data_IF_130517469584
#
_entry.id   IF_130517469584
#
_cell.length_a   1.000
_cell.length_b   1.000
_cell.length_c   1.000
_cell.angle_alpha   90.00
_cell.angle_beta   90.00
_cell.angle_gamma   90.00
#
_symmetry.space_group_name_H-M   'P 1'
#
loop_
_entity.id
_entity.type
_entity.pdbx_description
1 polymer ?
#
# COMPACT_ATOMS: atom_id res chain seq x y z
N UNK A 1 -29.44 18.40 13.94
CA UNK A 1 -27.93 17.66 13.37
C UNK A 1 -27.90 16.25 13.50
N UNK A 2 -28.52 16.04 14.59
CA UNK A 2 -28.26 14.18 15.23
C UNK A 2 -28.74 13.14 14.52
N UNK A 3 -30.06 13.34 13.99
CA UNK A 3 -30.97 12.46 13.16
C UNK A 3 -29.91 12.44 11.38
N UNK A 4 -29.26 12.98 11.08
CA UNK A 4 -28.23 12.45 9.66
C UNK A 4 -27.53 11.04 9.98
N UNK A 5 -27.13 11.35 11.03
CA UNK A 5 -25.59 10.48 11.53
C UNK A 5 -26.31 8.97 11.13
N UNK A 6 -27.21 8.31 11.99
CA UNK A 6 -27.95 7.03 12.01
C UNK A 6 -28.37 6.18 11.14
N UNK A 7 -28.77 7.34 10.02
CA UNK A 7 -28.88 6.51 8.17
C UNK A 7 -27.70 6.09 7.49
N UNK A 8 -26.89 6.58 7.34
CA UNK A 8 -25.32 6.29 6.80
C UNK A 8 -24.82 4.83 7.41
N UNK A 9 -25.13 4.91 9.10
CA UNK A 9 -24.99 4.34 9.66
C UNK A 9 -24.41 2.88 9.89
N UNK A 10 -26.27 2.01 9.54
CA UNK A 10 -26.33 1.04 9.54
C UNK A 10 -25.93 -0.21 8.72
N UNK A 11 -25.81 0.15 7.57
CA UNK A 11 -25.78 -1.03 6.37
C UNK A 11 -24.39 -0.64 5.05
N UNK A 12 -24.41 0.68 5.46
CA UNK A 12 -22.93 0.65 4.17
C UNK A 12 -21.75 0.89 5.24
N UNK A 13 -21.70 0.96 6.39
CA UNK A 13 -19.91 0.84 7.21
C UNK A 13 -19.99 -0.46 7.38
N UNK A 14 -21.11 -1.21 8.31
CA UNK A 14 -20.73 -2.67 8.95
C UNK A 14 -20.90 -3.64 7.23
N UNK A 15 -21.14 -2.86 6.35
CA UNK A 15 -20.76 -3.47 5.16
C UNK A 15 -19.31 -3.54 4.81
N UNK A 16 -19.32 -2.08 4.67
CA UNK A 16 -17.66 -1.96 4.73
C UNK A 16 -16.49 -2.69 5.32
N UNK A 17 -16.90 -2.71 6.36
CA UNK A 17 -15.90 -3.41 7.72
C UNK A 17 -15.80 -4.87 7.56
N UNK A 18 -17.10 -5.59 7.03
CA UNK A 18 -17.15 -6.73 7.07
C UNK A 18 -16.68 -7.50 5.69
N UNK A 19 -16.66 -6.72 4.44
CA UNK A 19 -15.36 -6.73 3.20
C UNK A 19 -13.73 -6.49 3.59
N UNK A 20 -13.55 -5.67 4.29
CA UNK A 20 -12.64 -5.53 4.94
C UNK A 20 -12.20 -6.52 5.77
N UNK A 21 -12.72 -7.11 6.43
CA UNK A 21 -12.50 -8.20 7.52
C UNK A 21 -12.43 -9.50 6.48
N UNK A 22 -12.82 -9.64 5.64
CA UNK A 22 -12.86 -10.62 4.59
C UNK A 22 -11.54 -10.86 3.85
N UNK A 23 -11.44 -9.23 3.50
CA UNK A 23 -9.94 -9.25 2.77
C UNK A 23 -8.65 -9.19 3.71
N UNK A 24 -9.11 -8.99 5.11
CA UNK A 24 -8.11 -9.28 5.60
C UNK A 24 -7.63 -10.73 6.31
N UNK A 25 -8.78 -11.78 6.38
CA UNK A 25 -8.73 -12.44 6.33
C UNK A 25 -7.99 -13.68 5.35
N UNK A 26 -8.21 -12.81 4.18
CA UNK A 26 -8.04 -13.59 3.21
C UNK A 26 -6.23 -13.58 2.75
N UNK A 27 -6.00 -12.28 3.25
CA UNK A 27 -4.58 -11.68 3.30
C UNK A 27 -3.62 -12.84 4.58
N UNK A 28 -4.54 -12.78 5.87
CA UNK A 28 -3.75 -13.64 6.73
C UNK A 28 -3.69 -14.94 6.58
N UNK A 29 -4.20 -15.38 5.93
CA UNK A 29 -4.15 -16.87 5.37
C UNK A 29 -2.98 -17.07 4.44
N UNK A 30 -3.15 -16.63 3.54
CA UNK A 30 -1.81 -16.53 2.29
C UNK A 30 -0.72 -16.41 3.09
N UNK A 31 -0.57 -14.77 4.04
CA UNK A 31 0.65 -14.93 4.37
C UNK A 31 1.55 -16.19 5.82
N UNK A 32 0.15 -16.69 6.36
CA UNK A 32 0.67 -17.55 6.62
C UNK A 32 0.50 -18.95 6.64
N UNK A 33 -0.20 -19.58 5.67
CA UNK A 33 -0.47 -21.00 5.02
C UNK A 33 0.62 -20.99 3.46
N UNK A 34 0.67 -19.42 2.90
CA UNK A 34 1.35 -19.88 1.77
C UNK A 34 2.80 -19.43 1.78
N UNK A 35 3.20 -18.27 2.25
CA UNK A 35 4.01 -17.27 2.35
C UNK A 35 5.10 -18.37 3.78
N UNK A 36 4.57 -17.94 5.15
CA UNK A 36 5.58 -18.67 5.83
C UNK A 36 5.48 -19.94 6.18
N UNK A 37 4.89 -20.89 5.40
CA UNK A 37 5.21 -22.33 5.58
C UNK A 37 5.78 -22.71 4.23
N UNK A 38 6.10 -22.15 2.94
CA UNK A 38 7.01 -22.24 1.69
C UNK A 38 8.13 -21.60 1.50
N UNK A 39 8.66 -20.70 2.58
CA UNK A 39 9.67 -20.00 3.06
C UNK A 39 9.63 -18.78 1.65
N UNK A 40 8.20 -18.43 0.98
CA UNK A 40 8.30 -17.09 -0.04
C UNK A 40 9.02 -15.75 0.76
N UNK A 41 9.54 -15.36 0.31
CA UNK A 41 10.31 -14.09 0.92
C UNK A 41 8.84 -12.87 0.42
N UNK A 42 8.80 -12.50 1.63
CA UNK A 42 8.03 -10.87 1.80
C UNK A 42 8.37 -9.69 1.23
N UNK A 43 8.33 -9.01 -0.19
CA UNK A 43 8.55 -7.84 -0.97
C UNK A 43 8.43 -6.68 0.12
N UNK A 44 8.48 -5.68 -0.31
CA UNK A 44 7.83 -4.21 0.24
C UNK A 44 8.84 -3.90 1.49
N UNK A 45 7.93 -3.48 2.89
CA UNK A 45 8.37 -3.34 4.08
C UNK A 45 9.14 -4.50 4.45
N UNK A 46 8.42 -5.52 4.70
CA UNK A 46 8.86 -6.31 4.94
C UNK A 46 10.44 -7.04 4.81
N UNK A 47 10.35 -6.85 3.21
CA UNK A 47 11.73 -7.14 2.45
C UNK A 47 12.66 -6.79 3.30
N UNK A 48 12.49 -4.92 3.10
CA UNK A 48 13.52 -4.15 4.07
C UNK A 48 13.49 -4.39 4.88
N UNK A 49 12.93 -4.91 5.89
CA UNK A 49 13.38 -4.95 7.48
C UNK A 49 13.98 -6.20 7.46
N UNK A 50 13.97 -7.55 6.67
CA UNK A 50 14.78 -8.74 6.31
C UNK A 50 16.34 -8.37 5.85
N UNK A 51 16.04 -6.89 5.22
CA UNK A 51 17.76 -6.39 4.41
C UNK A 51 18.22 -5.88 5.74
N UNK A 52 17.71 -4.88 6.73
CA UNK A 52 17.91 -4.13 7.92
C UNK A 52 18.38 -5.26 8.74
N UNK A 53 18.37 -6.86 8.92
CA UNK A 53 18.62 -7.41 9.57
C UNK A 53 19.71 -8.58 9.02
N UNK A 54 19.70 -8.23 7.40
CA UNK A 54 21.17 -9.17 7.25
C UNK A 54 22.55 -8.21 6.96
N UNK A 55 21.90 -6.91 6.75
CA UNK A 55 22.84 -5.97 6.76
C UNK A 55 23.65 -5.54 7.52
N UNK A 56 22.53 -5.08 9.15
CA UNK A 56 22.64 -4.74 10.41
C UNK A 56 22.59 -5.38 11.64
N UNK A 57 22.17 -6.08 11.63
CA UNK A 57 21.93 -6.94 12.59
C UNK A 57 20.61 -6.76 13.14
N UNK A 58 19.86 -5.68 12.89
CA UNK A 58 18.82 -5.36 13.67
C UNK A 58 17.78 -6.33 13.28
N UNK A 59 16.68 -6.30 14.43
CA UNK A 59 15.53 -7.28 14.42
C UNK A 59 14.83 -6.58 13.14
N UNK A 60 13.85 -7.62 12.63
CA UNK A 60 12.81 -7.24 11.53
C UNK A 60 12.33 -6.46 11.84
N UNK A 61 11.28 -6.71 13.52
CA UNK A 61 10.52 -6.09 14.18
C UNK A 61 10.46 -4.49 14.07
N UNK A 62 11.71 -4.61 14.70
CA UNK A 62 12.55 -2.43 14.78
C UNK A 62 12.55 -2.11 13.70
N UNK A 63 12.88 -2.89 12.46
CA UNK A 63 12.84 -2.16 11.23
C UNK A 63 11.50 -1.53 10.68
N UNK A 64 10.52 -2.54 10.97
CA UNK A 64 9.17 -2.62 10.05
C UNK A 64 8.41 -1.20 11.14
N UNK A 65 8.45 -1.54 12.72
CA UNK A 65 7.99 -0.43 12.85
C UNK A 65 8.65 1.43 12.98
N UNK A 66 10.11 1.02 12.67
CA UNK A 66 10.60 2.51 12.34
C UNK A 66 10.23 2.61 10.73
N UNK A 67 10.02 2.16 9.84
CA UNK A 67 9.26 2.21 8.94
C UNK A 67 7.79 2.97 8.66
N UNK A 68 6.92 1.97 9.46
CA UNK A 68 5.64 2.13 9.25
C UNK A 68 5.38 3.55 10.52
N UNK A 69 6.13 4.02 11.45
CA UNK A 69 5.88 5.39 11.66
C UNK A 69 5.37 6.46 11.33
N UNK A 70 6.67 6.82 10.36
CA UNK A 70 6.67 8.22 9.39
C UNK A 70 5.45 7.73 8.24
N UNK A 71 5.19 6.65 8.04
CA UNK A 71 4.12 6.73 6.93
C UNK A 71 2.96 6.70 7.48
N UNK A 72 2.83 5.99 8.70
CA UNK A 72 1.40 6.46 9.56
C UNK A 72 0.80 7.74 9.77
N UNK A 73 2.03 8.26 10.47
CA UNK A 73 1.97 10.17 10.45
C UNK A 73 1.45 10.66 9.16
N UNK A 74 2.42 10.56 8.05
CA UNK A 74 2.00 11.45 6.84
C UNK A 74 0.64 10.82 6.29
N UNK A 75 0.31 9.53 6.52
CA UNK A 75 -1.60 9.16 6.37
C UNK A 75 -2.48 10.04 7.15
N UNK A 76 -2.07 10.01 8.21
CA UNK A 76 -3.04 10.75 9.69
C UNK A 76 -3.07 12.07 8.82
N UNK A 77 -1.82 12.66 8.57
CA UNK A 77 -2.07 14.47 7.95
C UNK A 77 -2.91 14.46 6.69
N UNK A 78 -2.24 13.39 5.80
CA UNK A 78 -2.93 13.71 4.81
C UNK A 78 -4.38 13.33 4.52
N UNK A 79 -4.77 11.78 4.75
CA UNK A 79 -6.16 10.65 4.94
C UNK A 79 -7.16 11.50 6.03
N UNK A 80 -6.98 11.88 7.23
CA UNK A 80 -7.38 12.07 8.27
C UNK A 80 -7.85 11.19 8.86
N UNK A 81 -8.60 11.43 10.11
CA UNK A 81 -8.59 10.12 10.94
C UNK A 81 -9.63 9.05 10.70
N UNK A 82 -10.72 9.41 9.47
CA UNK A 82 -11.71 7.91 9.14
C UNK A 82 -10.61 7.19 8.54
N UNK A 83 -9.64 7.43 7.62
CA UNK A 83 -8.66 6.17 7.50
C UNK A 83 -8.16 5.77 8.29
N UNK A 84 -7.69 5.99 8.84
CA UNK A 84 -6.83 5.97 10.06
C UNK A 84 -7.39 4.72 10.95
N UNK A 85 -8.72 4.88 11.58
CA UNK A 85 -9.87 3.57 11.95
C UNK A 85 -9.57 3.02 10.99
N UNK A 86 -9.67 2.64 9.91
CA UNK A 86 -10.22 2.04 8.81
C UNK A 86 -8.82 1.24 8.90
N UNK A 87 -7.77 1.83 8.53
CA UNK A 87 -6.21 1.29 8.33
C UNK A 87 -6.27 0.36 10.08
N UNK A 88 -6.67 1.08 11.04
CA UNK A 88 -5.71 0.58 12.43
C UNK A 88 -6.72 -0.79 12.49
N UNK A 89 -8.27 -1.03 12.39
CA UNK A 89 -8.96 -2.31 12.05
C UNK A 89 -8.54 -3.30 11.29
N UNK A 90 -8.23 -2.61 9.83
CA UNK A 90 -7.49 -3.84 8.54
C UNK A 90 -6.13 -4.42 9.13
N UNK A 91 -5.29 -3.38 10.08
CA UNK A 91 -4.10 -4.00 10.63
C UNK A 91 -4.19 -4.92 12.06
N UNK A 92 -5.35 -4.73 12.75
CA UNK A 92 -5.90 -5.14 14.07
C UNK A 92 -6.01 -6.87 13.73
N UNK A 93 -7.46 -6.64 12.88
CA UNK A 93 -8.20 -7.54 12.29
C UNK A 93 -6.95 -8.65 11.26
N UNK A 94 -6.27 -8.26 10.46
CA UNK A 94 -4.86 -8.74 9.54
C UNK A 94 -4.16 -9.41 10.84
N UNK A 95 -3.80 -9.32 12.32
CA UNK A 95 -2.62 -9.30 12.94
C UNK A 95 -3.52 -10.66 13.25
N UNK A 96 -5.04 -10.16 14.26
CA UNK A 96 -5.75 -11.45 15.09
C UNK A 96 -6.33 -12.46 14.33
N UNK A 97 -6.44 -12.71 12.68
CA UNK A 97 -6.68 -13.42 11.83
C UNK A 97 -5.16 -14.05 11.83
N UNK A 98 -3.89 -13.66 11.21
CA UNK A 98 -3.15 -14.27 11.33
C UNK A 98 -2.18 -14.77 12.74
N UNK A 99 -2.59 -14.74 13.48
CA UNK A 99 -2.19 -15.30 14.98
C UNK A 99 -3.01 -16.37 15.62
N UNK A 100 -3.90 -16.22 15.03
CA UNK A 100 -5.35 -17.07 14.79
C UNK A 100 -5.11 -18.11 13.84
N UNK A 101 -4.57 -18.40 12.77
CA UNK A 101 -3.86 -19.46 11.77
C UNK A 101 -2.85 -19.72 12.13
N UNK A 102 -1.80 -18.73 12.98
CA UNK A 102 -0.30 -19.23 13.38
C UNK A 102 -0.43 -20.03 14.66
N UNK A 103 -1.53 -19.94 15.61
CA UNK A 103 -2.02 -21.17 16.94
C UNK A 103 -2.87 -22.16 16.85
N UNK A 104 -3.67 -21.88 15.54
CA UNK A 104 -4.94 -23.01 15.95
C UNK A 104 -4.69 -23.66 14.38
N UNK A 105 -4.45 -23.35 12.87
CA UNK A 105 -4.61 -23.81 12.04
C UNK A 105 -3.51 -25.03 12.50
N UNK A 106 -3.82 -26.31 12.01
CA UNK A 106 -3.18 -27.71 11.53
C UNK A 106 -2.52 -27.85 10.18
N UNK A 107 -3.12 -27.17 9.22
CA UNK A 107 -3.17 -27.11 7.91
C UNK A 107 -2.31 -26.61 7.51
N UNK A 108 -1.07 -27.41 6.73
CA UNK A 108 0.00 -27.55 5.61
C UNK A 108 -0.37 -27.40 4.35
N UNK A 109 0.10 -26.65 3.71
CA UNK A 109 0.13 -26.32 2.02
C UNK A 109 1.73 -26.58 2.00
N UNK A 110 2.04 -27.85 1.93
CA UNK A 110 3.41 -28.04 1.12
C UNK A 110 3.51 -28.33 -0.33
N UNK A 111 4.00 -26.81 -0.81
CA UNK A 111 4.34 -26.48 -2.22
C UNK A 111 5.91 -26.64 -2.24
N UNK A 112 6.60 -26.86 -1.93
CA UNK A 112 8.07 -26.42 -1.79
C UNK A 112 8.39 -27.70 -3.16
N UNK A 113 7.89 -28.70 -3.57
CA UNK A 113 8.07 -29.17 -4.44
C UNK A 113 7.49 -28.02 -6.07
N UNK A 114 6.67 -27.40 -5.69
CA UNK A 114 6.64 -26.38 -6.69
C UNK A 114 6.50 -24.87 -6.27
N UNK A 115 7.39 -24.59 -6.27
CA UNK A 115 7.73 -22.96 -5.84
C UNK A 115 6.59 -22.25 -6.84
N UNK A 116 6.31 -22.22 -8.23
CA UNK A 116 5.87 -21.63 -9.56
C UNK A 116 4.85 -21.50 -8.87
N UNK A 117 3.64 -22.64 -8.42
CA UNK A 117 2.02 -22.45 -7.91
C UNK A 117 2.20 -21.93 -6.16
N UNK A 118 3.02 -21.79 -5.54
CA UNK A 118 2.92 -21.18 -4.69
C UNK A 118 3.01 -19.49 -4.77
N UNK A 119 4.25 -18.82 -5.65
CA UNK A 119 4.04 -17.76 -6.00
C UNK A 119 3.22 -17.36 -6.86
N UNK A 120 1.69 -17.77 -7.60
CA UNK A 120 1.09 -18.12 -8.11
C UNK A 120 -0.65 -17.65 -7.46
N UNK A 121 -0.69 -18.53 -6.32
CA UNK A 121 -1.41 -18.59 -5.22
C UNK A 121 -1.23 -17.47 -4.32
N UNK A 122 -0.42 -17.73 -4.20
CA UNK A 122 0.66 -15.89 -3.30
C UNK A 122 0.04 -14.74 -3.84
N UNK A 123 0.61 -14.46 -5.39
CA UNK A 123 0.02 -13.19 -5.92
C UNK A 123 -1.11 -13.44 -6.23
N UNK A 124 -2.38 -14.00 -6.48
CA UNK A 124 -3.47 -13.61 -6.47
C UNK A 124 -4.37 -13.08 -5.20
N UNK A 125 -4.42 -14.60 -4.38
CA UNK A 125 -4.58 -14.06 -3.07
C UNK A 125 -4.38 -13.29 -1.99
N UNK A 126 -2.92 -12.23 -1.91
CA UNK A 126 -2.58 -10.97 -1.68
C UNK A 126 -3.09 -10.09 -2.39
N UNK A 127 -2.59 -10.16 -3.82
CA UNK A 127 -3.32 -9.31 -4.44
C UNK A 127 -5.23 -9.20 -4.26
N UNK A 128 -5.89 -9.95 -4.21
CA UNK A 128 -7.27 -9.90 -3.60
C UNK A 128 -7.77 -9.41 -2.81
N UNK A 129 -7.25 -9.87 -1.59
CA UNK A 129 -6.65 -9.73 -0.13
C UNK A 129 -6.81 -8.17 0.01
N UNK A 130 -5.42 -7.78 -0.46
CA UNK A 130 -4.88 -6.45 -0.08
C UNK A 130 -5.72 -5.47 -1.24
N UNK A 131 -6.07 -5.80 -2.23
CA UNK A 131 -7.27 -5.08 -3.37
C UNK A 131 -8.47 -4.92 -2.70
N UNK A 132 -9.10 -5.59 -2.20
CA UNK A 132 -10.65 -5.80 -1.43
C UNK A 132 -10.13 -4.43 0.22
N UNK A 133 -8.95 -4.77 0.89
CA UNK A 133 -9.18 -3.63 1.53
C UNK A 133 -8.89 -2.60 1.17
N UNK A 134 -8.01 -1.96 0.29
CA UNK A 134 -7.30 -1.04 -0.42
C UNK A 134 -8.59 -0.33 -1.08
N UNK A 135 -9.73 -1.03 -1.99
CA UNK A 135 -10.66 -0.14 -2.27
C UNK A 135 -11.64 0.14 -1.67
N UNK A 136 -11.78 -1.02 0.08
CA UNK A 136 -12.93 -0.17 0.95
C UNK A 136 -11.78 1.30 1.56
N UNK A 137 -10.70 1.28 1.40
CA UNK A 137 -9.91 2.58 1.94
C UNK A 137 -9.52 2.41 3.21
N UNK A 138 -8.84 1.15 3.09
CA UNK A 138 -8.21 0.73 4.48
C UNK A 138 -7.15 0.36 4.08
N UNK A 139 -6.43 -0.14 5.02
CA UNK A 139 -5.06 -0.73 4.69
C UNK A 139 -4.43 -1.32 6.03
N UNK A 140 -3.98 -2.74 5.71
CA UNK A 140 -3.54 -3.83 6.68
C UNK A 140 -2.20 -3.33 7.28
N UNK A 141 -0.78 -2.64 6.62
CA UNK A 141 0.27 -2.48 7.47
C UNK A 141 0.97 -0.82 6.49
N UNK A 142 2.28 -0.50 7.17
CA UNK A 142 2.74 0.88 6.16
C UNK A 142 2.90 0.68 4.89
N UNK A 143 3.05 0.19 4.17
CA UNK A 143 3.58 -0.58 2.86
C UNK A 143 2.15 -0.12 2.02
N UNK A 144 0.72 -0.74 2.23
CA UNK A 144 -0.44 -0.30 1.50
C UNK A 144 -0.60 1.27 1.78
N UNK A 145 -0.11 1.59 2.80
CA UNK A 145 -0.56 3.04 3.32
C UNK A 145 0.26 4.01 2.32
N UNK A 146 1.69 3.36 2.56
CA UNK A 146 2.61 4.20 1.51
C UNK A 146 1.90 4.13 -0.35
N UNK A 147 1.98 2.79 -0.63
CA UNK A 147 0.96 2.58 -2.30
C UNK A 147 0.45 3.16 -2.29
N UNK A 148 -0.62 3.41 -1.20
CA UNK A 148 -1.85 4.27 -1.40
C UNK A 148 -1.25 5.62 -1.77
N UNK A 149 -0.46 6.32 -0.79
CA UNK A 149 -0.16 7.83 -0.52
C UNK A 149 0.54 8.41 -2.31
N UNK A 150 1.37 7.40 -2.37
CA UNK A 150 1.95 7.59 -3.72
C UNK A 150 1.11 7.56 -4.71
N UNK A 151 0.22 6.55 -4.87
CA UNK A 151 -0.83 6.19 -5.99
C UNK A 151 -1.38 7.54 -6.40
N UNK A 152 -1.89 8.75 -5.19
CA UNK A 152 -2.65 9.51 -5.37
C UNK A 152 -1.61 10.42 -5.75
N UNK A 153 -0.33 11.00 -5.38
CA UNK A 153 0.22 11.71 -5.25
C UNK A 153 1.09 11.76 -6.81
N UNK A 154 1.09 11.16 -7.44
CA UNK A 154 2.01 10.63 -8.86
C UNK A 154 0.69 10.21 -9.94
N UNK A 155 -0.75 10.16 -9.39
CA UNK A 155 -1.82 9.80 -10.41
C UNK A 155 -1.75 8.13 -10.80
N UNK A 156 -0.72 7.17 -10.63
CA UNK A 156 -0.35 6.10 -11.00
C UNK A 156 -1.18 5.19 -9.72
N UNK A 157 -1.63 3.82 -10.98
CA UNK A 157 -2.43 2.72 -10.45
C UNK A 157 -1.27 2.09 -9.15
N UNK A 158 -2.64 1.92 -8.14
CA UNK A 158 -1.97 1.19 -6.52
C UNK A 158 -0.73 -0.08 -6.92
N UNK A 159 -1.57 -0.85 -7.61
CA UNK A 159 -0.80 -1.85 -7.65
C UNK A 159 0.46 -1.84 -8.30
N UNK A 160 0.37 -0.75 -9.22
CA UNK A 160 1.91 -0.68 -10.02
C UNK A 160 3.00 0.14 -8.88
N UNK A 161 2.28 0.81 -8.33
CA UNK A 161 3.32 1.63 -7.10
C UNK A 161 3.92 0.30 -6.51
N UNK A 162 2.79 -0.64 -6.06
CA UNK A 162 3.65 -2.10 -4.75
C UNK A 162 4.69 -2.49 -5.57
N UNK A 163 4.26 -2.68 -7.10
CA UNK A 163 5.56 -3.40 -8.11
C UNK A 163 6.41 -2.88 -7.88
N UNK A 164 6.74 -1.58 -8.18
CA UNK A 164 7.71 -0.86 -8.21
C UNK A 164 8.86 -0.77 -6.95
N UNK A 165 7.71 -0.51 -5.76
CA UNK A 165 8.37 -0.56 -4.49
C UNK A 165 8.96 -2.17 -3.87
N UNK A 166 8.39 -2.94 -4.24
CA UNK A 166 8.97 -4.28 -4.39
C UNK A 166 10.06 -5.03 -4.96
N UNK A 167 10.09 -3.95 -6.36
CA UNK A 167 11.20 -4.76 -7.03
C UNK A 167 12.59 -3.87 -6.54
N UNK A 168 12.52 -2.91 -5.77
CA UNK A 168 13.45 -2.26 -5.65
C UNK A 168 13.58 -2.89 -4.56
N UNK A 169 12.97 -3.22 -3.93
CA UNK A 169 13.32 -4.19 -2.35
C UNK A 169 13.99 -5.15 -2.64
N UNK A 170 13.60 -5.95 -3.58
CA UNK A 170 13.47 -7.50 -3.75
C UNK A 170 15.16 -7.65 -4.30
N UNK A 171 15.03 -6.84 -5.31
CA UNK A 171 16.44 -6.42 -6.06
C UNK A 171 17.69 -5.75 -5.48
N UNK A 172 17.01 -5.57 -3.96
CA UNK A 172 18.79 -5.35 -2.83
C UNK A 172 18.43 -6.71 -2.47
N UNK A 173 17.45 -7.50 -2.20
CA UNK A 173 17.67 -8.70 -1.39
C UNK A 173 18.16 -9.67 -2.17
N UNK A 174 18.47 -9.83 -3.24
CA UNK A 174 18.82 -10.56 -4.00
C UNK A 174 20.80 -10.61 -3.95
N UNK A 175 21.08 -9.25 -2.99
CA UNK A 175 22.60 -10.24 -2.70
C UNK A 175 22.55 -10.44 -1.46
N UNK A 176 21.74 -11.26 -0.79
CA UNK A 176 21.74 -11.85 0.22
C UNK A 176 20.90 -13.22 0.13
N UNK A 177 19.46 -13.11 -0.24
CA UNK A 177 18.50 -14.33 -0.57
C UNK A 177 19.33 -15.24 -1.63
N UNK A 178 18.53 -16.47 -1.56
CA UNK A 178 18.50 -17.85 -2.43
C UNK A 178 17.79 -16.72 -3.82
N UNK A 179 18.45 -16.87 -4.71
CA UNK A 179 18.24 -16.21 -6.22
C UNK A 179 16.74 -16.87 -7.02
N UNK A 180 16.45 -18.14 -6.49
CA UNK A 180 15.32 -19.16 -6.84
C UNK A 180 14.12 -18.47 -6.19
N UNK A 181 14.50 -18.49 -4.79
CA UNK A 181 13.23 -17.87 -4.16
C UNK A 181 12.76 -15.92 -4.16
N UNK A 182 13.69 -15.11 -4.47
CA UNK A 182 13.48 -13.77 -4.56
C UNK A 182 12.73 -14.09 -6.41
N UNK A 183 13.42 -14.89 -7.13
CA UNK A 183 12.55 -14.82 -8.72
C UNK A 183 11.02 -15.82 -8.42
N UNK A 184 10.69 -16.16 -7.56
CA UNK A 184 9.32 -16.17 -7.76
C UNK A 184 8.37 -15.57 -6.57
N UNK A 185 9.25 -14.77 -5.33
CA UNK A 185 8.47 -13.79 -4.90
C UNK A 185 8.46 -12.51 -6.01
N UNK A 186 9.08 -11.91 -6.82
CA UNK A 186 9.02 -11.56 -8.44
C UNK A 186 7.77 -11.75 -8.82
N UNK A 187 7.86 -12.46 -8.85
CA UNK A 187 6.47 -13.50 -10.18
C UNK A 187 5.41 -12.66 -8.98
N UNK A 188 5.20 -13.56 -7.86
CA UNK A 188 4.37 -12.93 -6.92
C UNK A 188 3.80 -11.83 -6.53
N UNK A 189 4.62 -10.91 -6.46
CA UNK A 189 4.08 -9.07 -6.34
C UNK A 189 4.28 -8.81 -7.57
N UNK A 190 4.25 -9.29 -9.01
CA UNK A 190 4.08 -8.62 -10.02
C UNK A 190 2.36 -9.12 -10.15
N UNK A 191 2.28 -10.34 -10.02
CA UNK A 191 0.88 -10.60 -9.86
C UNK A 191 -0.04 -10.08 -8.97
N UNK A 192 0.23 -10.00 -8.09
CA UNK A 192 -0.18 -8.96 -6.55
C UNK A 192 -0.50 -8.00 -7.05
N UNK A 193 -0.21 -7.11 -7.55
CA UNK A 193 -0.25 -5.91 -7.83
C UNK A 193 -1.01 -5.86 -9.21
N UNK A 194 -0.73 -6.36 -10.24
CA UNK A 194 -1.80 -6.44 -11.35
C UNK A 194 -3.46 -6.65 -10.86
N UNK A 195 -3.49 -8.03 -9.76
CA UNK A 195 -4.95 -7.97 -9.31
C UNK A 195 -5.22 -7.10 -8.41
N UNK A 196 -4.19 -6.27 -7.40
CA UNK A 196 -4.41 -5.00 -6.11
C UNK A 196 -5.26 -4.30 -7.37
N UNK A 197 -4.29 -3.90 -8.75
CA UNK A 197 -5.10 -2.71 -9.82
C UNK A 197 -6.25 -3.39 -10.39
N UNK A 198 -6.78 -4.38 -10.64
CA UNK A 198 -8.10 -5.18 -11.32
C UNK A 198 -9.01 -4.37 -10.40
N UNK A 199 -8.67 -5.24 -8.76
CA UNK A 199 -9.43 -5.10 -7.89
C UNK A 199 -9.92 -3.74 -7.27
N UNK A 200 -8.92 -2.89 -7.65
CA UNK A 200 -9.08 -1.00 -6.82
C UNK A 200 -9.61 -0.25 -8.23
N UNK A 201 -9.07 -0.89 -9.72
CA UNK A 201 -10.11 0.42 -10.57
C UNK A 201 -11.71 0.04 -10.43
N UNK A 202 -12.15 -1.04 -10.12
CA UNK A 202 -13.79 -1.13 -10.12
C UNK A 202 -14.15 0.54 -9.16
N UNK A 203 -13.11 0.92 -8.59
CA UNK A 203 -13.47 2.48 -7.29
C UNK A 203 -12.86 3.83 -7.78
N UNK A 204 -11.88 3.83 -8.51
CA UNK A 204 -11.63 5.18 -8.57
C UNK A 204 -11.60 6.11 -9.86
N UNK A 205 -12.70 6.33 -9.82
CA UNK A 205 -12.87 7.74 -10.24
C UNK A 205 -13.19 8.49 -9.34
N UNK A 206 -12.17 9.10 -8.32
CA UNK A 206 -11.85 10.08 -7.73
C UNK A 206 -11.18 11.02 -8.11
N UNK A 207 -12.01 12.10 -8.93
CA UNK A 207 -10.92 12.73 -9.51
C UNK A 207 -10.12 13.92 -8.62
N UNK A 208 -8.84 13.54 -8.65
CA UNK A 208 -8.24 14.30 -7.83
C UNK A 208 -8.24 15.40 -8.25
N UNK A 209 -8.72 16.58 -6.75
CA UNK A 209 -9.05 17.44 -6.82
C UNK A 209 -7.34 18.08 -7.03
N UNK A 210 -7.13 18.50 -8.51
CA UNK A 210 -5.93 19.20 -8.49
C UNK A 210 -5.62 20.27 -7.83
N UNK A 211 -5.19 20.35 -6.25
CA UNK A 211 -4.26 21.77 -5.58
C UNK A 211 -4.06 22.15 -7.02
N UNK A 212 -4.56 22.86 -7.79
CA UNK A 212 -4.26 24.11 -8.65
C UNK A 212 -3.39 24.87 -7.71
N UNK A 213 -2.11 24.77 -8.01
CA UNK A 213 -0.78 25.39 -7.73
C UNK A 213 -1.58 27.27 -7.27
N UNK A 214 -1.75 27.65 -6.14
CA UNK A 214 -2.37 28.33 -5.81
C UNK A 214 -2.04 30.00 -6.90
N UNK A 215 -2.97 29.89 -7.72
CA UNK A 215 -2.88 31.10 -8.51
C UNK A 215 -1.86 32.12 -7.98
N UNK A 216 -0.56 32.37 -8.55
CA UNK A 216 0.06 33.31 -8.13
C UNK A 216 -0.51 35.00 -8.46
N UNK A 217 -0.37 35.37 -7.15
CA UNK A 217 -1.45 36.79 -7.62
C UNK A 217 -0.57 37.31 -8.19
N UNK A 218 -1.43 37.90 -9.36
CA UNK A 218 -1.05 38.77 -10.27
C UNK A 218 -1.18 40.14 -9.76
N UNK A 219 -0.04 40.72 -9.01
CA UNK A 219 0.21 41.62 -8.81
C UNK A 219 1.59 42.52 -9.10
N UNK A 220 1.19 43.15 -9.82
CA UNK A 220 2.08 44.37 -10.21
C UNK A 220 3.40 44.16 -11.21
N UNK A 221 3.21 43.82 -12.10
CA UNK A 221 3.87 44.39 -13.12
C UNK A 221 3.76 45.44 -13.37
N UNK A 222 4.63 46.04 -12.51
CA UNK A 222 4.67 48.09 -12.49
C UNK A 222 5.13 47.92 -14.19
N UNK A 223 4.55 48.55 -14.89
CA UNK A 223 4.96 49.11 -15.95
C UNK A 223 5.47 49.96 -16.10
N UNK A 224 7.07 50.16 -15.76
CA UNK A 224 8.03 51.58 -16.33
C UNK A 224 8.08 51.57 -17.34
N UNK A 225 6.68 52.93 -17.61
CA UNK A 225 6.76 53.97 -18.63
C UNK A 225 8.56 54.22 -19.14
N UNK A 226 8.79 53.37 -20.06
CA UNK A 226 9.95 53.82 -20.69
C UNK A 226 9.96 55.73 -21.47
N UNK A 227 9.95 56.79 -21.22
CA UNK A 227 9.46 57.86 -21.90
C UNK A 227 10.47 58.13 -23.08
N UNK A 228 9.60 57.86 -23.77
CA UNK A 228 9.90 58.69 -25.15
C UNK A 228 10.78 59.67 -25.48
N UNK A 229 11.92 59.93 -25.63
CA UNK A 229 12.95 60.93 -25.75
C UNK A 229 12.18 61.40 -27.69
N UNK A 230 11.50 62.49 -27.23
CA UNK A 230 11.38 63.10 -28.71
C UNK A 230 12.73 64.24 -28.90
N UNK A 231 13.95 63.87 -29.43
CA UNK A 231 14.77 64.59 -29.46
C UNK A 231 14.34 64.71 -31.04
N UNK A 232 13.64 66.44 -31.45
CA UNK A 232 14.05 66.97 -32.48
C UNK A 232 15.11 67.47 -33.53
N UNK A 233 14.47 66.61 -34.88
CA UNK A 233 15.15 68.16 -35.84
C UNK A 233 16.74 68.15 -36.17
N UNK A 234 17.14 67.57 -36.92
CA UNK A 234 17.37 68.04 -38.40
C UNK A 234 17.93 66.68 -39.56
#
# INVERSE_FOLDING_TARGET
MRKTYESIVNNGALRQIAVMLLGTCILAFTYYHINAQNHLSEGGFAGLALLGHYAFGVSPAWSMLLLDIPVILLAWVLKGRRFMLLALIGAVAFSLFYAGFEKYSTLVIDLHGNLLVAALLCGVLTGLGAGIVLRFGGATGGDDILSLLISEWRGWKIGNVFIVSDIIVLGLSLLYLPVKETMFTILAVWLAGKIITWTTTFQLHRPVKKVLPAAIPAQKVVAKTVPIVHSLRQ
#
